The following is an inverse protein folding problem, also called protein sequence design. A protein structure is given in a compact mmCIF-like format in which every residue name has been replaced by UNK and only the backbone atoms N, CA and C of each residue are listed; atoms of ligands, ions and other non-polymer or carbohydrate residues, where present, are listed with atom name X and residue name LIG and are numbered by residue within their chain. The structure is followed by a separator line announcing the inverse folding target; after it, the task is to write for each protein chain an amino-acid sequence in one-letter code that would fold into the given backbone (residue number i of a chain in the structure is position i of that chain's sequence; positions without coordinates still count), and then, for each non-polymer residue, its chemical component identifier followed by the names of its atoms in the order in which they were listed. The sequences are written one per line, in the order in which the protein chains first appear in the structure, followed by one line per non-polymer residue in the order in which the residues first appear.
data_IF_164962220886
#
_entry.id   IF_164962220886
#
_cell.length_a   1.000
_cell.length_b   1.000
_cell.length_c   1.000
_cell.angle_alpha   90.00
_cell.angle_beta   90.00
_cell.angle_gamma   90.00
#
_symmetry.space_group_name_H-M   'P 1'
#
loop_
_entity.id
_entity.type
_entity.pdbx_description
1 polymer ?
#
# COMPACT_ATOMS: atom_id res chain seq x y z
N UNK A 1 -28.79 -8.27 10.24
CA UNK A 1 -28.07 -9.36 9.63
C UNK A 1 -27.87 -9.57 7.92
N UNK A 2 -27.01 -9.82 7.69
CA UNK A 2 -26.75 -10.16 6.14
C UNK A 2 -26.83 -11.45 6.00
N UNK A 3 -27.91 -12.37 4.73
CA UNK A 3 -27.44 -13.49 4.91
C UNK A 3 -27.13 -14.15 3.42
N UNK A 4 -26.19 -14.48 3.06
CA UNK A 4 -25.41 -14.77 1.82
C UNK A 4 -25.09 -16.20 1.57
N UNK A 5 -25.61 -16.94 0.54
CA UNK A 5 -25.23 -18.21 0.21
C UNK A 5 -24.08 -18.53 0.26
N UNK A 6 -23.72 -19.82 0.69
CA UNK A 6 -22.19 -20.31 1.39
C UNK A 6 -21.46 -20.04 -0.06
N UNK A 7 -21.58 -20.12 -1.07
CA UNK A 7 -20.29 -19.85 -2.34
C UNK A 7 -19.97 -18.09 -2.07
N UNK A 8 -20.99 -17.32 -1.90
CA UNK A 8 -20.63 -15.88 -1.59
C UNK A 8 -20.22 -15.61 -0.35
N UNK A 9 -20.13 -16.12 0.38
CA UNK A 9 -19.73 -15.87 1.92
C UNK A 9 -18.34 -15.24 1.52
N UNK A 10 -17.35 -16.59 1.51
CA UNK A 10 -15.72 -16.35 1.18
C UNK A 10 -15.63 -14.80 1.04
N UNK A 11 -15.91 -14.33 -0.45
CA UNK A 11 -16.15 -13.37 -0.74
C UNK A 11 -16.41 -12.19 -0.13
N UNK A 12 -17.33 -12.40 -0.10
CA UNK A 12 -17.95 -11.32 1.01
C UNK A 12 -17.37 -10.94 2.52
N UNK A 13 -16.77 -11.63 3.02
CA UNK A 13 -16.09 -11.21 4.02
C UNK A 13 -14.87 -11.05 3.91
N UNK A 14 -14.05 -11.45 2.76
CA UNK A 14 -12.76 -10.69 2.04
C UNK A 14 -13.21 -9.09 1.94
N UNK A 15 -14.48 -8.90 1.28
CA UNK A 15 -14.65 -7.49 0.87
C UNK A 15 -15.60 -6.79 2.15
N UNK A 16 -15.89 -7.48 3.09
CA UNK A 16 -16.58 -7.00 4.40
C UNK A 16 -16.05 -5.49 5.13
N UNK A 17 -17.36 -4.54 4.84
CA UNK A 17 -16.49 -3.65 5.54
C UNK A 17 -16.54 -3.74 7.57
N UNK A 18 -17.33 -4.81 7.52
CA UNK A 18 -17.43 -5.21 9.41
C UNK A 18 -16.81 -6.05 9.68
N UNK A 19 -15.97 -7.34 8.67
CA UNK A 19 -15.56 -7.94 9.06
C UNK A 19 -14.24 -7.59 9.70
N UNK A 20 -12.92 -8.49 10.42
CA UNK A 20 -11.90 -7.99 10.99
C UNK A 20 -10.97 -8.04 10.29
N UNK A 21 -9.82 -6.43 10.19
CA UNK A 21 -9.15 -6.18 9.57
C UNK A 21 -7.50 -7.11 10.20
N UNK A 22 -7.03 -8.25 8.57
CA UNK A 22 -6.10 -8.82 8.84
C UNK A 22 -4.57 -7.41 8.90
N UNK A 23 -3.61 -7.53 9.38
CA UNK A 23 -2.48 -7.40 9.31
C UNK A 23 -2.10 -6.97 7.81
N UNK A 24 -2.01 -5.59 7.87
CA UNK A 24 -1.90 -4.92 6.50
C UNK A 24 0.20 -5.45 6.24
N UNK A 25 0.97 -5.59 7.32
CA UNK A 25 2.08 -5.27 7.08
C UNK A 25 2.87 -6.33 6.56
N UNK A 26 2.26 -7.72 6.29
CA UNK A 26 2.03 -8.99 5.69
C UNK A 26 3.15 -10.07 6.22
N UNK A 27 3.94 -9.38 7.12
CA UNK A 27 5.17 -10.55 8.27
C UNK A 27 4.27 -11.41 9.24
N UNK A 28 4.87 -12.78 8.79
CA UNK A 28 4.44 -13.78 9.26
C UNK A 28 4.36 -13.64 11.28
N UNK A 29 5.16 -12.75 11.78
CA UNK A 29 5.11 -12.14 13.06
C UNK A 29 4.00 -11.18 13.70
N UNK A 30 2.72 -10.33 12.51
CA UNK A 30 2.18 -9.74 12.91
C UNK A 30 0.49 -10.65 12.45
N UNK A 31 0.22 -11.12 13.82
CA UNK A 31 -1.59 -12.09 13.25
C UNK A 31 -2.32 -11.16 13.78
N UNK A 32 -2.28 -9.78 13.96
CA UNK A 32 -3.52 -8.57 14.27
C UNK A 32 -4.41 -9.46 13.53
N UNK A 33 -5.29 -9.34 14.41
CA UNK A 33 -6.64 -8.95 13.89
C UNK A 33 -8.07 -8.24 14.85
N UNK A 34 -8.38 -7.29 13.91
CA UNK A 34 -9.84 -6.16 14.27
C UNK A 34 -10.45 -5.48 13.96
N UNK A 35 -11.10 -4.54 14.50
CA UNK A 35 -11.64 -3.47 14.01
C UNK A 35 -10.75 -2.78 13.18
N UNK A 36 -11.44 -2.08 11.84
CA UNK A 36 -10.36 -1.12 11.32
C UNK A 36 -10.15 0.33 11.74
N UNK A 37 -11.09 0.64 12.71
CA UNK A 37 -10.93 1.82 13.68
C UNK A 37 -9.54 1.39 14.32
N UNK A 38 -9.11 0.38 14.81
CA UNK A 38 -7.63 -0.09 15.57
C UNK A 38 -6.45 -0.53 15.10
N UNK A 39 -7.11 -0.64 13.35
CA UNK A 39 -6.04 -0.84 12.83
C UNK A 39 -4.45 0.01 12.74
N UNK A 40 -5.12 1.72 13.14
CA UNK A 40 -3.61 2.45 12.59
C UNK A 40 -2.98 2.41 14.04
N UNK A 41 -3.79 2.43 15.09
CA UNK A 41 -3.59 2.60 16.49
C UNK A 41 -2.41 0.99 16.95
N UNK A 42 -3.04 -0.24 16.38
CA UNK A 42 -2.16 -1.15 16.50
C UNK A 42 -0.56 -0.75 15.71
N UNK A 43 -0.92 -0.80 14.53
CA UNK A 43 0.69 -0.18 13.42
C UNK A 43 1.81 0.41 14.17
N UNK A 44 0.54 1.87 15.23
CA UNK A 44 1.72 2.84 15.64
C UNK A 44 2.45 1.95 17.13
N UNK A 45 1.77 0.96 18.12
CA UNK A 45 2.11 0.54 19.34
C UNK A 45 2.85 -1.07 18.57
N UNK A 46 2.66 -1.77 17.81
CA UNK A 46 3.07 -2.89 17.69
C UNK A 46 4.77 -2.98 16.27
N UNK A 47 4.27 -1.71 15.89
CA UNK A 47 5.38 -1.82 14.82
C UNK A 47 5.96 -0.51 14.64
N UNK A 48 6.70 0.09 15.53
CA UNK A 48 7.01 1.54 16.18
C UNK A 48 8.13 1.89 15.10
N UNK A 49 8.39 1.16 13.61
CA UNK A 49 9.28 1.52 12.78
C UNK A 49 8.65 2.12 11.34
N UNK A 50 7.18 1.98 11.73
CA UNK A 50 6.92 2.51 10.19
C UNK A 50 6.50 3.83 10.48
N UNK A 51 7.48 4.06 9.21
CA UNK A 51 7.28 5.82 8.99
C UNK A 51 5.72 6.74 9.04
N UNK A 52 5.51 7.47 9.66
CA UNK A 52 4.03 8.26 9.93
C UNK A 52 3.99 9.99 9.25
N UNK A 53 3.74 10.23 7.88
CA UNK A 53 3.67 11.25 7.32
C UNK A 53 2.27 12.30 7.45
N UNK A 54 2.59 13.38 7.52
CA UNK A 54 1.38 14.27 7.34
C UNK A 54 0.98 14.99 6.52
N UNK A 55 -0.14 15.24 6.04
CA UNK A 55 -0.08 16.57 4.95
C UNK A 55 -0.61 15.60 3.22
N UNK A 56 -1.21 15.81 2.88
CA UNK A 56 -1.85 15.21 1.19
C UNK A 56 -0.52 14.97 0.35
N UNK A 57 0.42 15.99 0.18
CA UNK A 57 1.67 15.34 -0.99
C UNK A 57 2.74 15.18 0.18
N UNK A 58 3.24 13.73 -0.02
CA UNK A 58 4.45 13.16 0.87
C UNK A 58 5.56 12.76 0.19
N UNK A 59 6.56 12.33 0.73
CA UNK A 59 7.72 11.69 -0.01
C UNK A 59 8.51 10.85 0.60
N UNK A 60 8.69 9.88 0.26
CA UNK A 60 8.82 8.72 0.92
C UNK A 60 10.33 7.94 0.05
N UNK A 61 11.22 7.26 0.48
CA UNK A 61 12.15 7.22 0.24
C UNK A 61 12.53 5.13 0.78
N UNK A 62 11.94 3.94 -0.16
CA UNK A 62 12.35 3.10 0.28
C UNK A 62 14.14 2.38 0.18
N UNK A 63 13.97 2.67 1.67
CA UNK A 63 15.43 1.85 2.03
C UNK A 63 16.09 0.53 1.49
N UNK A 64 17.04 0.10 1.31
CA UNK A 64 17.24 -1.23 1.05
C UNK A 64 17.21 -1.63 -0.09
N UNK A 65 17.12 -0.94 -1.18
CA UNK A 65 16.46 -1.29 -2.87
C UNK A 65 17.82 -1.99 -3.08
N UNK A 66 18.63 -2.22 -3.05
CA UNK A 66 19.70 -3.26 -3.34
C UNK A 66 19.85 -4.26 -2.91
N UNK A 67 19.00 -4.78 -1.94
CA UNK A 67 18.90 -5.84 -1.17
C UNK A 67 18.11 -7.13 -2.03
N UNK A 68 18.91 -8.28 -2.15
CA UNK A 68 18.10 -9.26 -3.36
C UNK A 68 17.09 -9.99 -2.69
N UNK A 69 16.58 -9.57 -1.30
CA UNK A 69 15.20 -10.21 -0.34
C UNK A 69 13.96 -9.89 -0.88
N UNK A 70 13.07 -10.30 -0.65
CA UNK A 70 11.79 -9.98 -0.83
C UNK A 70 11.57 -9.04 0.35
N UNK A 71 10.99 -7.63 0.18
CA UNK A 71 11.02 -6.69 1.05
C UNK A 71 9.92 -5.96 1.06
N UNK A 72 9.39 -5.16 2.25
CA UNK A 72 8.00 -4.64 1.98
C UNK A 72 8.43 -3.65 2.56
N UNK A 73 7.84 -2.07 1.95
CA UNK A 73 7.43 -1.08 2.91
C UNK A 73 6.26 -0.43 2.83
N UNK A 74 6.38 -0.22 4.25
CA UNK A 74 5.07 0.28 4.85
C UNK A 74 5.37 2.12 5.12
N UNK A 75 4.16 2.36 4.58
CA UNK A 75 3.54 4.03 5.70
C UNK A 75 2.21 4.28 6.13
N UNK A 76 2.22 4.90 7.14
CA UNK A 76 0.96 5.64 7.61
C UNK A 76 1.02 6.76 6.73
N UNK A 77 0.34 7.71 6.23
CA UNK A 77 -0.19 9.01 5.44
C UNK A 77 -1.38 9.39 6.33
N UNK A 78 -1.17 10.53 7.39
CA UNK A 78 -2.67 10.80 7.99
C UNK A 78 -3.34 12.45 7.00
N UNK A 79 -4.12 12.44 6.20
CA UNK A 79 -4.63 13.82 5.51
C UNK A 79 -6.03 13.66 5.50
N UNK A 80 -6.65 14.95 4.80
CA UNK A 80 -7.91 14.77 4.68
C UNK A 80 -9.19 14.60 5.76
N UNK A 81 -8.43 14.03 6.77
CA UNK A 81 -9.28 13.73 7.81
C UNK A 81 -9.53 12.23 8.06
N UNK A 82 -8.50 11.62 7.48
CA UNK A 82 -8.36 10.39 7.07
C UNK A 82 -7.12 9.65 7.60
N UNK A 83 -6.56 8.21 7.67
CA UNK A 83 -5.51 7.33 7.56
C UNK A 83 -5.47 6.84 6.29
N UNK A 84 -4.23 6.55 5.95
CA UNK A 84 -4.27 6.16 4.72
C UNK A 84 -2.52 4.92 5.01
N UNK A 85 -3.13 4.23 4.37
CA UNK A 85 -1.78 2.59 4.37
C UNK A 85 -1.43 2.90 2.55
N UNK A 86 0.47 3.15 3.12
CA UNK A 86 0.98 2.82 1.51
C UNK A 86 1.57 1.51 1.75
N UNK A 87 1.61 0.73 1.09
CA UNK A 87 2.47 -0.44 0.73
C UNK A 87 3.45 -0.44 -0.33
N UNK A 88 4.62 -0.52 -0.35
CA UNK A 88 5.44 -0.79 -1.58
C UNK A 88 6.40 -2.49 -1.31
N UNK A 89 6.07 -3.09 -2.19
CA UNK A 89 6.29 -4.74 -2.16
C UNK A 89 7.55 -4.88 -3.06
N UNK A 90 8.39 -5.21 -3.08
CA UNK A 90 9.73 -6.09 -3.52
C UNK A 90 9.50 -7.36 -3.79
N UNK A 91 9.22 -7.91 -4.72
CA UNK A 91 8.75 -9.42 -5.01
C UNK A 91 9.51 -10.08 -6.12
N UNK A 92 10.42 -10.93 -6.11
CA UNK A 92 11.13 -11.44 -7.26
C UNK A 92 11.69 -13.40 -6.68
N UNK A 93 11.77 -14.06 -8.05
CA UNK A 93 12.15 -15.35 -7.82
C UNK A 93 13.57 -15.67 -7.77
N UNK A 94 14.14 -14.42 -8.57
CA UNK A 94 15.24 -14.47 -9.17
C UNK A 94 16.28 -13.21 -9.73
N UNK A 95 17.33 -12.82 -9.26
CA UNK A 95 18.49 -11.92 -9.43
C UNK A 95 18.05 -11.32 -10.81
N UNK A 96 17.49 -10.17 -10.99
CA UNK A 96 16.88 -9.78 -11.72
C UNK A 96 15.67 -9.75 -12.60
N UNK A 97 14.99 -10.26 -12.11
CA UNK A 97 13.60 -11.02 -12.31
C UNK A 97 12.05 -10.28 -11.24
N UNK A 98 12.96 -9.10 -10.17
CA UNK A 98 12.45 -8.49 -9.48
C UNK A 98 11.53 -7.76 -9.66
N UNK A 99 9.81 -7.63 -9.60
CA UNK A 99 9.09 -6.46 -9.30
C UNK A 99 8.56 -5.56 -7.85
N UNK A 100 8.81 -4.22 -8.04
CA UNK A 100 8.00 -3.59 -7.21
C UNK A 100 6.56 -3.48 -7.62
N UNK A 101 5.61 -3.54 -6.51
CA UNK A 101 4.20 -3.18 -6.89
C UNK A 101 3.73 -2.18 -5.44
N UNK A 102 3.15 -1.36 -6.13
CA UNK A 102 2.57 -0.29 -4.95
C UNK A 102 1.62 0.02 -5.13
N UNK A 103 0.98 0.21 -3.61
CA UNK A 103 -0.51 0.17 -3.79
C UNK A 103 -0.85 1.37 -2.46
N UNK A 104 -1.72 2.00 -2.37
CA UNK A 104 -2.25 2.76 -1.26
C UNK A 104 -3.88 2.50 -0.88
N UNK A 105 -4.11 2.58 0.37
CA UNK A 105 -5.55 1.76 0.99
C UNK A 105 -5.40 2.85 1.78
N UNK A 106 -7.14 3.11 1.67
CA UNK A 106 -8.03 4.10 2.90
C UNK A 106 -8.06 3.23 4.36
N UNK A 107 -7.87 3.53 5.78
CA UNK A 107 -8.72 3.11 6.57
C UNK A 107 -10.08 3.69 6.80
N UNK A 108 -10.75 2.81 6.08
CA UNK A 108 -12.24 3.37 6.19
C UNK A 108 -13.00 2.52 5.30
N UNK A 109 -14.69 2.66 5.22
CA UNK A 109 -15.96 2.17 4.49
C UNK A 109 -15.19 2.26 3.16
N UNK A 110 -16.12 1.26 2.11
CA UNK A 110 -15.87 1.28 0.73
C UNK A 110 -16.29 2.56 0.18
N UNK A 111 -17.11 3.52 0.82
CA UNK A 111 -17.74 4.28 0.43
C UNK A 111 -16.70 5.66 0.56
N UNK A 112 -15.32 5.65 1.69
CA UNK A 112 -14.81 6.10 1.64
C UNK A 112 -13.27 6.26 0.47
N UNK A 113 -13.09 4.96 0.19
CA UNK A 113 -12.61 4.26 -1.02
C UNK A 113 -12.95 5.01 -2.11
N UNK A 114 -14.31 5.71 -2.55
CA UNK A 114 -14.72 6.32 -3.56
C UNK A 114 -14.90 7.64 -3.39
N UNK A 115 -13.96 8.26 -2.38
CA UNK A 115 -13.77 9.72 -2.04
C UNK A 115 -12.36 10.33 -2.18
N UNK A 116 -11.11 9.45 -2.40
CA UNK A 116 -10.21 9.62 -2.48
C UNK A 116 -9.96 8.91 -3.82
N UNK A 117 -8.71 9.76 -4.42
CA UNK A 117 -7.62 9.58 -5.60
C UNK A 117 -6.24 9.37 -5.21
N UNK A 118 -5.12 8.45 -5.70
CA UNK A 118 -3.85 8.94 -5.01
C UNK A 118 -3.17 9.02 -6.54
N UNK A 119 -1.80 9.80 -6.47
CA UNK A 119 -1.18 9.68 -7.52
C UNK A 119 0.23 9.36 -6.79
N UNK A 120 0.93 8.21 -7.82
CA UNK A 120 2.71 8.18 -7.19
C UNK A 120 3.30 8.06 -8.38
N UNK A 121 4.28 9.07 -8.25
CA UNK A 121 5.44 9.77 -8.55
C UNK A 121 6.62 9.82 -8.97
N UNK A 122 7.33 8.55 -9.15
CA UNK A 122 8.50 8.35 -9.13
C UNK A 122 9.54 9.47 -10.15
N UNK A 123 10.65 10.20 -9.88
CA UNK A 123 11.54 11.06 -10.70
C UNK A 123 12.79 10.69 -10.46
N UNK A 124 13.32 10.42 -11.81
CA UNK A 124 14.98 10.02 -12.07
C UNK A 124 15.54 11.87 -12.45
N UNK A 125 16.49 11.44 -13.36
CA UNK A 125 17.00 12.73 -13.40
C UNK A 125 16.35 13.23 -14.82
N UNK A 126 16.44 11.92 -15.77
CA UNK A 126 15.48 11.96 -17.13
C UNK A 126 14.07 11.62 -17.06
N UNK A 127 13.73 10.78 -16.67
CA UNK A 127 12.71 10.24 -16.60
C UNK A 127 11.61 9.91 -15.32
N UNK A 128 10.57 10.21 -15.62
CA UNK A 128 9.25 10.44 -14.58
C UNK A 128 8.31 8.68 -14.93
N UNK A 129 7.75 8.34 -14.12
CA UNK A 129 6.79 7.10 -13.73
C UNK A 129 6.20 8.20 -13.50
N UNK A 130 4.38 7.83 -13.25
CA UNK A 130 3.49 8.68 -12.70
C UNK A 130 2.36 7.58 -13.34
N UNK A 131 1.53 6.78 -11.80
CA UNK A 131 0.76 6.35 -11.82
C UNK A 131 -0.28 6.38 -10.58
N UNK A 132 -1.35 6.52 -11.48
CA UNK A 132 -2.74 7.40 -10.45
C UNK A 132 -4.03 6.37 -10.76
N UNK A 133 -4.53 6.14 -9.28
CA UNK A 133 -5.25 5.13 -9.25
C UNK A 133 -6.84 5.12 -8.21
N UNK A 134 -7.74 4.68 -7.85
CA UNK A 134 -8.30 4.98 -6.84
C UNK A 134 -8.06 4.47 -5.94
N UNK A 135 -8.58 4.73 -4.58
CA UNK A 135 -7.99 4.14 -3.22
C UNK A 135 -8.28 2.80 -3.16
N UNK A 136 -7.63 1.72 -3.00
CA UNK A 136 -8.17 0.70 -2.51
C UNK A 136 -8.87 0.88 -0.92
N UNK A 137 -9.43 -0.58 -0.67
CA UNK A 137 -9.82 -0.72 0.45
C UNK A 137 -8.45 -1.73 1.23
N UNK A 138 -8.45 -1.72 2.69
CA UNK A 138 -7.73 -2.51 3.49
C UNK A 138 -7.54 -3.74 3.10
N UNK A 139 -8.66 -4.30 2.82
CA UNK A 139 -9.00 -6.03 2.81
C UNK A 139 -8.74 -6.32 1.51
N UNK A 140 -8.96 -5.19 0.61
CA UNK A 140 -8.49 -5.67 -1.18
C UNK A 140 -6.94 -5.20 -1.46
N UNK A 141 -6.27 -4.83 -0.31
CA UNK A 141 -4.98 -4.29 -0.48
C UNK A 141 -3.65 -5.35 -1.34
N UNK A 142 -4.20 -6.45 -0.40
CA UNK A 142 -3.44 -7.60 -0.62
C UNK A 142 -3.61 -8.44 -1.84
N UNK A 143 -4.89 -8.42 -2.11
CA UNK A 143 -5.29 -8.83 -3.72
C UNK A 143 -4.85 -8.42 -4.89
N UNK A 144 -5.17 -6.66 -4.74
CA UNK A 144 -4.75 -5.67 -5.87
C UNK A 144 -2.90 -5.94 -6.42
N UNK A 145 -2.49 -6.21 -4.88
CA UNK A 145 -0.84 -6.44 -5.49
C UNK A 145 -0.36 -7.40 -5.90
N UNK A 146 -1.40 -8.79 -5.61
CA UNK A 146 -1.06 -9.93 -5.92
C UNK A 146 -1.43 -9.75 -7.60
N UNK A 147 -2.67 -9.67 -7.78
CA UNK A 147 -3.40 -9.45 -8.78
C UNK A 147 -2.95 -8.63 -10.14
N UNK A 148 -1.66 -7.23 -9.68
CA UNK A 148 -1.03 -6.26 -10.39
C UNK A 148 -1.65 -5.47 -11.08
N UNK A 149 -2.89 -5.13 -10.23
CA UNK A 149 -3.88 -3.99 -10.34
C UNK A 149 -3.30 -2.43 -9.88
N UNK A 150 -1.92 -2.32 -9.52
CA UNK A 150 -1.12 -1.02 -9.09
C UNK A 150 -0.53 -0.72 -9.59
N UNK A 151 0.36 -0.12 -9.49
CA UNK A 151 2.04 0.64 -9.95
C UNK A 151 2.68 -0.59 -9.86
N UNK A 152 3.11 -1.01 -10.93
CA UNK A 152 4.31 -2.21 -10.50
C UNK A 152 5.30 -1.83 -11.98
N UNK A 153 6.27 -1.96 -11.87
CA UNK A 153 7.59 -2.09 -12.47
C UNK A 153 8.81 -3.05 -12.05
N UNK A 154 9.59 -3.08 -12.93
CA UNK A 154 11.28 -4.44 -12.68
C UNK A 154 12.07 -3.53 -12.20
N UNK A 155 13.02 -3.92 -11.32
CA UNK A 155 13.59 -2.87 -10.63
C UNK A 155 14.72 -2.52 -11.15
N UNK A 156 14.96 -3.80 -12.87
CA UNK A 156 15.81 -2.97 -13.67
C UNK A 156 15.38 -1.43 -14.45
N UNK A 157 13.96 -1.15 -14.35
CA UNK A 157 13.51 0.13 -15.03
C UNK A 157 13.59 0.72 -13.79
N UNK A 158 13.28 0.45 -12.25
CA UNK A 158 13.88 1.30 -11.47
C UNK A 158 15.12 2.47 -11.48
N UNK A 159 16.25 1.68 -12.02
CA UNK A 159 17.79 2.11 -11.96
C UNK A 159 17.43 3.47 -13.01
N UNK A 160 16.42 3.87 -13.88
CA UNK A 160 16.55 4.66 -14.42
C UNK A 160 15.52 5.72 -13.63
N UNK A 161 14.98 5.64 -12.92
CA UNK A 161 14.38 6.40 -11.40
C UNK A 161 15.38 6.39 -10.92
N UNK A 162 16.33 6.26 -10.43
CA UNK A 162 16.75 6.79 -9.77
C UNK A 162 17.61 8.09 -9.21
N UNK A 163 17.54 8.74 -8.15
CA UNK A 163 17.84 10.31 -7.97
C UNK A 163 19.20 10.27 -7.05
N UNK A 164 20.29 10.38 -7.63
CA UNK A 164 21.60 10.34 -6.78
C UNK A 164 21.58 8.62 -6.25
N UNK A 165 20.95 8.04 -6.89
CA UNK A 165 21.08 6.39 -6.35
C UNK A 165 20.04 5.70 -5.60
N UNK A 166 19.12 6.99 -5.25
CA UNK A 166 18.06 6.26 -4.32
C UNK A 166 16.50 6.65 -5.28
N UNK A 167 15.59 5.45 -4.75
CA UNK A 167 14.48 5.67 -5.29
C UNK A 167 13.55 7.06 -4.91
N UNK A 168 12.74 7.75 -4.81
CA UNK A 168 12.22 8.42 -4.32
C UNK A 168 11.11 8.79 -4.82
N UNK A 169 9.93 8.15 -4.11
CA UNK A 169 8.47 8.09 -4.69
C UNK A 169 7.73 9.39 -3.68
N UNK A 170 6.86 10.12 -4.77
CA UNK A 170 6.31 10.97 -4.49
C UNK A 170 4.63 11.18 -4.15
N UNK A 171 4.02 10.64 -3.34
CA UNK A 171 2.43 10.25 -3.13
C UNK A 171 1.89 11.47 -2.72
N UNK A 172 0.58 11.83 -3.57
CA UNK A 172 -0.07 12.88 -3.64
C UNK A 172 -1.36 12.23 -3.73
N UNK A 173 -2.28 12.39 -2.67
CA UNK A 173 -3.61 11.92 -1.85
C UNK A 173 -5.21 13.40 -2.21
N UNK A 174 -5.85 13.19 -3.35
CA UNK A 174 -6.79 14.06 -3.19
C UNK A 174 -8.31 13.32 -3.23
N UNK A 175 -8.96 14.52 -3.02
CA UNK A 175 -10.86 13.73 -3.69
C UNK A 175 -11.11 13.70 -4.99
N UNK A 176 -11.78 12.63 -5.06
CA UNK A 176 -12.18 12.38 -6.59
C UNK A 176 -13.48 13.02 -7.14
#
# INVERSE_FOLDING_TARGET
MASFPLSGKEHHEEHCSFGPCRGVLGSEACKWTGPREELVDHIVRAHPFVPRFRGNTTTFMPTHFDRHENFSWHAVVTCLGRDFIVVMKKSGRAPGFSKISSAVAVVGSPEEERKYDYQLRLCGDWHRLTWESNMQGINSLAHCIESGECLQFDVSSAQHLLNGGDLVVELTIYAA
#
